data_IF_138616905146
#
_entry.id   IF_138616905146
#
_cell.length_a   1.000
_cell.length_b   1.000
_cell.length_c   1.000
_cell.angle_alpha   90.00
_cell.angle_beta   90.00
_cell.angle_gamma   90.00
#
_symmetry.space_group_name_H-M   'P 1'
#
loop_
_entity.id
_entity.type
_entity.pdbx_description
1 polymer ?
#
# COMPACT_ATOMS: atom_id res chain seq x y z
N UNK A 1 -7.42 2.22 10.03
CA UNK A 1 -8.13 2.74 8.65
C UNK A 1 -7.42 2.07 7.97
N UNK A 2 -6.28 2.22 7.82
CA UNK A 2 -5.17 1.77 6.53
C UNK A 2 -5.04 -0.05 6.10
N UNK A 3 -4.89 -0.64 7.41
CA UNK A 3 -5.83 -2.72 7.30
C UNK A 3 -6.56 -2.75 7.04
N UNK A 4 -8.04 -2.30 7.88
CA UNK A 4 -9.32 -2.74 7.78
C UNK A 4 -10.02 -2.26 6.76
N UNK A 5 -9.92 -0.86 5.88
CA UNK A 5 -10.41 -0.31 5.19
C UNK A 5 -9.63 -0.45 3.79
N UNK A 6 -8.19 -0.02 3.94
CA UNK A 6 -6.98 0.04 3.19
C UNK A 6 -6.29 -1.43 2.55
N UNK A 7 -6.65 -2.61 3.04
CA UNK A 7 -5.95 -3.48 2.35
C UNK A 7 -6.44 -4.16 0.83
N UNK A 8 -5.67 -4.60 0.22
CA UNK A 8 -5.92 -5.39 -0.93
C UNK A 8 -7.62 -6.18 0.03
N UNK A 9 -7.20 -7.10 0.86
CA UNK A 9 -8.43 -7.93 1.13
C UNK A 9 -9.67 -7.03 1.37
N UNK A 10 -9.53 -5.84 1.12
CA UNK A 10 -11.02 -5.06 1.66
C UNK A 10 -11.91 -5.07 0.37
N UNK A 11 -11.00 -5.40 -0.55
CA UNK A 11 -11.65 -4.89 -1.69
C UNK A 11 -12.81 -6.36 -2.27
N UNK A 12 -12.46 -7.22 -2.40
CA UNK A 12 -13.21 -8.35 -2.17
C UNK A 12 -14.67 -8.40 -0.67
N UNK A 13 -14.91 -7.68 -0.51
CA UNK A 13 -15.81 -7.46 0.89
C UNK A 13 -16.87 -6.48 0.35
N UNK A 14 -17.89 -7.29 0.58
CA UNK A 14 -19.13 -6.54 0.04
C UNK A 14 -19.14 -5.18 0.99
N UNK A 15 -19.13 -5.24 2.18
CA UNK A 15 -18.65 -3.99 2.65
C UNK A 15 -17.28 -2.93 2.65
N UNK A 16 -16.86 -2.86 1.94
CA UNK A 16 -14.96 -2.55 1.52
C UNK A 16 -14.34 -2.70 2.70
N UNK A 17 -14.32 -3.44 3.74
CA UNK A 17 -13.61 -3.47 5.21
C UNK A 17 -13.63 -4.84 5.34
N UNK A 18 -12.64 -5.12 6.47
CA UNK A 18 -12.65 -6.39 6.81
C UNK A 18 -13.44 -6.65 8.00
N UNK A 19 -14.19 -7.91 7.70
CA UNK A 19 -15.25 -8.00 9.60
C UNK A 19 -13.66 -8.27 10.71
N UNK A 20 -14.16 -8.15 11.37
CA UNK A 20 -13.75 -9.07 12.84
C UNK A 20 -12.75 -9.76 12.74
N UNK A 21 -13.48 -10.90 12.56
CA UNK A 21 -12.37 -12.51 12.26
C UNK A 21 -11.55 -12.46 10.89
N UNK A 22 -11.47 -11.74 9.95
CA UNK A 22 -10.59 -11.63 8.72
C UNK A 22 -9.67 -10.80 9.46
N UNK A 23 -9.63 -9.45 10.14
CA UNK A 23 -8.83 -8.78 10.77
C UNK A 23 -8.45 -8.63 12.09
N UNK A 24 -9.02 -10.29 12.62
CA UNK A 24 -7.88 -10.57 14.02
C UNK A 24 -7.33 -11.43 13.67
N UNK A 25 -7.76 -12.36 12.53
CA UNK A 25 -6.71 -13.51 12.19
C UNK A 25 -5.98 -13.27 11.25
N UNK A 26 -6.01 -12.12 10.51
CA UNK A 26 -4.19 -11.31 9.61
C UNK A 26 -2.86 -11.73 10.27
N UNK A 27 -2.22 -12.43 9.35
CA UNK A 27 -0.72 -12.96 10.10
C UNK A 27 0.17 -11.41 10.66
N UNK A 28 0.34 -11.70 11.60
CA UNK A 28 1.28 -10.98 12.66
C UNK A 28 2.22 -10.14 11.92
N UNK A 29 2.47 -10.37 10.53
CA UNK A 29 3.44 -9.42 9.71
C UNK A 29 3.29 -8.07 9.34
N UNK A 30 2.17 -7.96 9.28
CA UNK A 30 1.33 -6.98 8.84
C UNK A 30 0.96 -5.52 10.11
N UNK A 31 1.18 -6.35 11.29
CA UNK A 31 0.45 -5.59 12.30
C UNK A 31 1.31 -5.52 13.45
N UNK A 32 1.27 -4.51 14.33
CA UNK A 32 1.69 -3.88 15.91
C UNK A 32 0.62 -4.05 16.46
N UNK A 33 1.06 -5.04 17.46
CA UNK A 33 -0.01 -5.14 18.91
C UNK A 33 -0.32 -6.73 18.98
N UNK A 34 -0.73 -6.87 20.08
CA UNK A 34 -1.34 -8.58 20.76
C UNK A 34 -2.57 -8.66 20.10
N UNK A 35 -2.73 -9.55 20.44
CA UNK A 35 -4.95 -10.29 19.68
C UNK A 35 -5.35 -9.47 20.63
N UNK A 36 -5.10 -8.74 22.13
CA UNK A 36 -6.11 -7.90 22.92
C UNK A 36 -5.76 -6.71 22.68
N UNK A 37 -4.78 -6.17 21.89
CA UNK A 37 -4.95 -4.40 21.19
C UNK A 37 -5.63 -4.63 20.10
N UNK A 38 -5.35 -5.65 18.86
CA UNK A 38 -6.40 -5.91 17.81
C UNK A 38 -7.85 -5.80 18.15
N UNK A 39 -8.50 -6.86 18.87
CA UNK A 39 -9.94 -6.69 19.16
C UNK A 39 -9.65 -5.20 19.77
N UNK A 40 -9.26 -4.32 20.71
CA UNK A 40 -10.20 -3.23 20.82
C UNK A 40 -9.98 -2.22 19.80
N UNK A 41 -8.78 -2.39 18.95
CA UNK A 41 -8.97 -1.42 17.50
C UNK A 41 -10.17 -1.97 16.69
N UNK A 42 -10.19 -2.80 16.86
CA UNK A 42 -11.38 -3.50 15.52
C UNK A 42 -13.03 -2.87 16.71
N UNK A 43 -12.92 -2.73 18.00
CA UNK A 43 -14.08 -2.31 18.73
C UNK A 43 -14.15 -0.96 18.64
N UNK A 44 -13.11 -0.28 18.63
CA UNK A 44 -12.99 0.95 18.46
C UNK A 44 -13.25 1.47 16.42
N UNK A 45 -13.34 1.33 15.91
CA UNK A 45 -13.75 1.09 14.22
C UNK A 45 -15.13 0.92 14.34
N UNK A 46 -16.10 -0.23 15.00
CA UNK A 46 -16.93 -0.03 15.27
C UNK A 46 -17.55 0.74 15.69
N UNK A 47 -17.30 1.20 16.61
CA UNK A 47 -17.72 2.88 17.46
C UNK A 47 -17.57 3.64 16.54
N UNK A 48 -16.69 4.22 15.99
CA UNK A 48 -16.32 5.16 14.79
C UNK A 48 -17.61 5.22 14.06
N UNK A 49 -17.66 3.62 13.04
CA UNK A 49 -18.40 3.59 12.30
C UNK A 49 -20.05 4.20 12.56
N UNK A 50 -20.62 3.49 13.88
CA UNK A 50 -22.02 4.41 14.22
C UNK A 50 -21.80 5.35 14.59
N UNK A 51 -21.10 6.02 14.87
CA UNK A 51 -21.03 7.57 15.37
C UNK A 51 -20.62 8.41 14.03
N UNK A 52 -19.88 8.11 12.91
CA UNK A 52 -19.66 9.03 11.69
C UNK A 52 -20.62 9.18 11.35
N UNK A 53 -21.06 10.70 11.14
CA UNK A 53 -22.07 11.09 9.97
C UNK A 53 -22.41 10.26 8.74
N UNK A 54 -23.03 10.36 7.88
CA UNK A 54 -23.50 9.55 6.83
C UNK A 54 -23.08 10.55 5.31
N UNK A 55 -22.65 12.06 5.39
CA UNK A 55 -21.74 12.53 4.28
C UNK A 55 -20.47 12.26 4.24
N UNK A 56 -19.81 11.84 5.61
CA UNK A 56 -18.53 11.76 5.50
C UNK A 56 -17.87 10.81 4.65
N UNK A 57 -16.24 10.51 4.81
CA UNK A 57 -16.21 9.32 3.98
C UNK A 57 -14.30 9.69 4.33
N UNK A 58 -14.07 8.30 4.66
CA UNK A 58 -12.49 8.42 4.64
C UNK A 58 -11.83 8.57 3.58
N UNK A 59 -10.30 8.35 3.36
CA UNK A 59 -9.56 7.94 2.07
C UNK A 59 -9.57 6.66 1.94
N UNK A 60 -9.99 5.68 2.32
CA UNK A 60 -10.34 4.40 1.32
C UNK A 60 -11.52 4.18 0.98
N UNK A 61 -12.50 5.13 1.79
CA UNK A 61 -13.95 5.20 1.22
C UNK A 61 -14.11 5.81 -0.08
N UNK A 62 -13.05 6.72 -0.46
CA UNK A 62 -13.45 7.44 -1.81
C UNK A 62 -12.72 6.78 -2.90
N UNK A 63 -11.48 5.87 -2.54
CA UNK A 63 -10.96 4.75 -3.32
C UNK A 63 -11.98 3.43 -4.01
N UNK A 64 -12.49 3.03 -2.83
CA UNK A 64 -13.99 2.12 -2.90
C UNK A 64 -14.58 2.76 -3.59
N UNK A 65 -15.12 4.03 -3.84
CA UNK A 65 -16.45 4.68 -4.21
C UNK A 65 -15.63 5.00 -5.72
N UNK A 66 -14.77 5.37 -6.14
CA UNK A 66 -14.01 5.67 -7.29
C UNK A 66 -13.97 4.36 -8.41
N UNK A 67 -13.50 3.35 -7.19
CA UNK A 67 -13.33 2.08 -8.05
C UNK A 67 -14.54 1.32 -8.58
N UNK A 68 -15.20 1.47 -7.75
CA UNK A 68 -17.05 1.12 -7.87
C UNK A 68 -17.93 1.92 -9.27
N UNK A 69 -17.31 3.18 -8.87
CA UNK A 69 -17.96 3.76 -10.52
C UNK A 69 -17.27 3.76 -11.92
N UNK A 70 -15.59 3.34 -11.50
CA UNK A 70 -15.38 3.34 -12.84
C UNK A 70 -15.65 1.82 -12.76
N UNK A 71 -16.23 0.76 -12.49
CA UNK A 71 -16.70 -0.82 -12.89
C UNK A 71 -17.66 -0.50 -13.62
N UNK A 72 -18.71 0.20 -12.34
CA UNK A 72 -19.76 0.49 -13.26
C UNK A 72 -19.94 1.13 -14.98
N UNK A 73 -19.53 2.22 -15.04
CA UNK A 73 -19.19 3.06 -16.03
C UNK A 73 -18.16 3.37 -17.18
N UNK A 74 -16.93 1.96 -16.27
CA UNK A 74 -16.05 1.82 -17.28
C UNK A 74 -14.63 3.59 -16.94
N UNK A 75 -13.97 3.79 -17.50
CA UNK A 75 -13.01 5.05 -17.78
C UNK A 75 -13.48 5.46 -18.92
N UNK A 76 -14.17 6.72 -18.65
CA UNK A 76 -14.13 7.14 -19.89
C UNK A 76 -13.29 8.37 -20.30
N UNK A 77 -13.34 7.94 -22.16
CA UNK A 77 -11.76 8.92 -22.22
C UNK A 77 -10.41 8.12 -22.43
N UNK A 78 -9.31 8.91 -22.91
CA UNK A 78 -8.10 8.24 -22.90
C UNK A 78 -7.90 7.37 -21.78
N UNK A 79 -7.27 6.31 -21.55
CA UNK A 79 -6.10 5.46 -20.85
C UNK A 79 -5.05 6.21 -20.77
N UNK A 80 -4.21 6.11 -19.25
CA UNK A 80 -3.24 6.45 -19.13
C UNK A 80 -2.06 5.18 -19.43
N UNK A 81 -1.13 6.18 -20.33
CA UNK A 81 -0.05 5.05 -20.93
C UNK A 81 0.81 4.80 -19.87
N UNK A 82 1.30 5.80 -18.89
CA UNK A 82 2.15 5.32 -18.07
C UNK A 82 2.12 6.95 -16.68
N UNK A 83 2.23 5.67 -15.55
CA UNK A 83 1.47 6.78 -14.44
C UNK A 83 2.84 6.42 -13.49
N UNK A 84 3.40 7.41 -12.72
CA UNK A 84 4.73 7.27 -11.83
C UNK A 84 4.03 7.76 -10.59
N UNK A 85 3.79 7.02 -9.78
CA UNK A 85 3.60 7.63 -8.11
C UNK A 85 4.83 7.62 -7.35
N UNK A 86 4.94 8.91 -7.32
CA UNK A 86 5.90 9.49 -6.20
C UNK A 86 5.45 9.48 -4.42
N UNK A 87 6.14 9.02 -3.63
CA UNK A 87 5.91 8.95 -2.18
C UNK A 87 4.17 7.91 -1.90
N UNK A 88 5.24 6.95 -2.43
CA UNK A 88 4.48 5.66 -2.46
C UNK A 88 3.83 4.95 -1.00
N UNK A 89 4.67 5.37 -0.10
CA UNK A 89 4.85 4.83 1.58
C UNK A 89 3.42 5.71 1.80
N UNK A 90 2.79 7.01 1.53
CA UNK A 90 1.96 7.53 1.90
C UNK A 90 0.51 7.13 1.45
N UNK A 91 0.64 6.03 0.52
CA UNK A 91 -0.27 5.97 0.02
C UNK A 91 -1.09 4.83 0.79
N UNK A 92 -2.45 4.13 0.45
CA UNK A 92 -2.83 2.94 0.77
C UNK A 92 -2.72 1.48 0.19
N UNK A 93 -2.65 0.36 0.33
CA UNK A 93 -2.17 -0.13 -0.46
C UNK A 93 -3.31 -0.79 -1.48
N UNK A 94 -4.63 -0.52 -1.26
CA UNK A 94 -5.49 0.00 -2.10
C UNK A 94 -5.98 1.19 -2.75
N UNK A 95 -5.07 1.77 -2.98
CA UNK A 95 -5.13 3.08 -3.83
C UNK A 95 -3.91 2.25 -5.05
N UNK A 96 -3.37 0.99 -5.23
CA UNK A 96 -2.38 0.46 -6.22
C UNK A 96 -3.40 -0.08 -6.93
N UNK A 97 -4.67 -0.76 -6.51
CA UNK A 97 -5.90 -1.22 -7.37
C UNK A 97 -6.44 0.16 -8.24
N UNK A 98 -6.69 1.12 -7.62
CA UNK A 98 -7.03 2.44 -8.57
C UNK A 98 -6.56 2.84 -9.34
N UNK A 99 -4.54 3.44 -9.26
CA UNK A 99 -4.05 3.62 -10.04
C UNK A 99 -3.55 2.21 -10.97
N UNK A 100 -4.03 0.79 -11.16
CA UNK A 100 -3.51 0.04 -12.13
C UNK A 100 -4.83 -0.38 -12.91
N UNK A 101 -6.18 0.06 -12.27
CA UNK A 101 -7.24 0.39 -13.10
C UNK A 101 -7.27 1.51 -14.41
N UNK A 102 -6.47 2.87 -14.04
CA UNK A 102 -6.44 3.55 -14.58
C UNK A 102 -5.56 3.49 -16.00
N UNK A 103 -4.22 3.05 -15.63
CA UNK A 103 -3.11 2.38 -16.40
C UNK A 103 -3.20 1.04 -17.22
N UNK A 104 -3.67 1.18 -18.57
CA UNK A 104 -3.84 -0.17 -19.03
C UNK A 104 -2.40 -1.27 -19.85
N UNK A 105 -1.47 -0.17 -19.79
CA UNK A 105 0.26 -0.39 -20.20
C UNK A 105 0.37 -1.00 -19.13
N UNK A 106 0.85 -2.52 -19.03
CA UNK A 106 1.38 -3.53 -18.04
C UNK A 106 2.83 -2.89 -17.39
N UNK A 107 3.53 -2.09 -18.76
CA UNK A 107 4.79 -1.74 -18.40
C UNK A 107 4.86 -0.40 -17.97
N UNK A 108 3.57 0.44 -17.10
CA UNK A 108 3.10 2.20 -17.50
C UNK A 108 3.14 2.28 -16.15
N UNK A 109 3.32 1.67 -15.24
CA UNK A 109 3.39 1.58 -13.50
C UNK A 109 4.49 2.05 -13.15
N UNK A 110 5.11 2.90 -12.13
CA UNK A 110 6.12 3.02 -11.41
C UNK A 110 6.00 3.09 -10.28
N UNK A 111 6.27 2.97 -8.78
CA UNK A 111 5.82 3.62 -7.86
C UNK A 111 7.57 3.80 -7.16
N UNK A 112 7.65 4.95 -6.44
CA UNK A 112 8.95 5.29 -5.98
C UNK A 112 8.37 5.66 -4.29
N UNK A 113 9.03 5.91 -3.59
CA UNK A 113 8.96 6.03 -2.16
C UNK A 113 10.06 5.66 -1.32
N UNK A 114 10.13 6.04 0.10
CA UNK A 114 11.13 5.49 1.42
C UNK A 114 10.23 5.12 2.45
N UNK A 115 9.71 3.99 3.18
CA UNK A 115 9.01 3.41 4.32
C UNK A 115 9.32 4.24 5.18
N UNK A 116 10.58 4.50 5.71
CA UNK A 116 11.38 4.82 6.98
C UNK A 116 11.14 6.61 6.54
N UNK A 117 10.53 7.33 5.74
CA UNK A 117 10.32 8.71 5.49
C UNK A 117 8.27 8.65 5.75
N UNK A 118 7.63 7.88 6.04
CA UNK A 118 6.22 7.65 6.12
C UNK A 118 5.97 8.47 6.99
N UNK A 119 4.97 9.04 6.40
CA UNK A 119 4.36 10.56 7.63
C UNK A 119 2.87 10.47 7.61
N UNK A 120 1.83 9.35 6.43
CA UNK A 120 0.79 9.38 6.25
C UNK A 120 0.37 8.20 7.67
N UNK A 121 -0.48 8.85 8.88
CA UNK A 121 -0.94 8.10 9.98
C UNK A 121 -1.96 7.15 9.68
N UNK A 122 -1.47 5.73 10.03
CA UNK A 122 -2.01 4.85 10.08
C UNK A 122 -2.46 3.77 8.01
N UNK A 123 -1.18 4.26 7.48
CA UNK A 123 -0.50 3.74 6.50
C UNK A 123 0.15 2.69 6.86
N UNK A 124 0.37 1.66 6.21
CA UNK A 124 0.42 0.25 6.51
C UNK A 124 1.19 -0.28 5.41
N UNK A 125 1.69 0.53 4.64
CA UNK A 125 2.18 0.12 3.42
C UNK A 125 3.23 -0.45 3.51
N UNK A 126 3.66 -1.18 2.30
CA UNK A 126 4.92 -2.15 2.50
C UNK A 126 5.18 -2.23 0.97
N UNK A 127 6.29 -2.14 0.61
CA UNK A 127 7.48 -2.36 -1.00
C UNK A 127 6.62 -4.14 -0.90
N UNK A 128 7.23 -4.25 0.01
CA UNK A 128 6.53 -6.00 -0.56
C UNK A 128 5.10 -6.71 -0.80
N UNK A 129 4.55 -6.01 0.14
CA UNK A 129 3.10 -6.14 -0.26
C UNK A 129 2.21 -5.30 -1.21
N UNK A 130 2.44 -4.15 -1.76
CA UNK A 130 2.38 -3.44 -3.12
C UNK A 130 3.11 -4.17 -4.25
N UNK A 131 4.15 -4.96 -4.14
CA UNK A 131 4.89 -5.86 -5.16
C UNK A 131 3.87 -7.25 -4.87
N UNK A 132 3.67 -7.90 -4.28
CA UNK A 132 2.64 -8.84 -4.10
C UNK A 132 1.28 -8.75 -4.83
N UNK A 133 0.46 -7.41 -4.50
CA UNK A 133 -0.62 -7.04 -4.54
C UNK A 133 -0.29 -7.01 -6.13
N UNK A 134 0.61 -6.23 -7.01
CA UNK A 134 0.61 -6.24 -8.43
C UNK A 134 0.30 -7.23 -8.99
N UNK A 135 1.44 -8.00 -8.42
CA UNK A 135 2.04 -9.44 -9.14
C UNK A 135 0.35 -10.05 -8.83
N UNK A 136 -0.33 -10.15 -8.09
CA UNK A 136 -1.98 -10.79 -8.22
C UNK A 136 -2.91 -10.00 -8.69
N UNK A 137 -2.86 -8.59 -9.19
CA UNK A 137 -3.76 -7.87 -9.98
C UNK A 137 -3.73 -8.26 -11.26
N UNK A 138 -2.25 -8.17 -11.94
CA UNK A 138 -1.71 -8.45 -12.85
C UNK A 138 -2.01 -10.21 -13.85
N UNK A 139 -2.14 -10.93 -12.83
CA UNK A 139 -2.65 -12.36 -12.83
C UNK A 139 -4.24 -12.11 -12.91
N UNK A 140 -4.85 -11.77 -12.62
CA UNK A 140 -6.42 -11.42 -12.36
C UNK A 140 -6.66 -10.57 -13.66
N UNK A 141 -5.97 -10.00 -14.39
CA UNK A 141 -6.13 -9.15 -15.87
C UNK A 141 -7.13 -10.15 -16.66
N UNK A 142 -7.81 -9.74 -17.55
CA UNK A 142 -8.47 -10.25 -18.22
C UNK A 142 -7.68 -10.78 -19.72
N UNK A 143 -6.85 -9.88 -20.31
CA UNK A 143 -5.72 -9.98 -21.24
C UNK A 143 -5.19 -11.29 -20.92
N UNK A 144 -4.53 -11.44 -19.43
CA UNK A 144 -3.60 -12.34 -19.19
C UNK A 144 -4.58 -13.91 -18.68
N UNK A 145 -5.87 -13.72 -18.39
CA UNK A 145 -6.20 -15.00 -17.90
C UNK A 145 -6.45 -15.80 -18.87
N UNK A 146 -7.17 -14.76 -20.43
CA UNK A 146 -7.57 -15.05 -21.41
C UNK A 146 -6.36 -15.98 -22.48
N UNK A 147 -4.60 -15.69 -22.20
CA UNK A 147 -4.04 -15.85 -22.69
C UNK A 147 -3.35 -15.02 -24.15
N UNK A 148 -4.62 -14.31 -24.11
CA UNK A 148 -3.79 -12.50 -25.10
C UNK A 148 -3.03 -12.29 -25.27
N UNK A 149 -2.37 -12.03 -23.46
CA UNK A 149 -1.02 -11.52 -23.30
C UNK A 149 -0.69 -11.99 -22.21
N UNK A 150 1.44 -12.21 -22.02
CA UNK A 150 1.98 -12.61 -21.23
C UNK A 150 2.00 -11.90 -19.57
N UNK A 151 2.24 -12.40 -18.70
CA UNK A 151 2.00 -11.43 -17.53
C UNK A 151 3.21 -10.79 -16.91
N UNK A 152 3.19 -9.84 -16.74
CA UNK A 152 4.67 -8.83 -16.26
C UNK A 152 4.67 -8.91 -14.71
N UNK A 153 5.92 -9.50 -14.57
CA UNK A 153 6.11 -9.32 -12.74
C UNK A 153 6.29 -8.45 -12.51
N UNK A 154 5.77 -7.60 -11.25
CA UNK A 154 6.50 -6.12 -11.01
C UNK A 154 7.98 -6.45 -10.32
N UNK A 155 8.50 -5.47 -10.98
CA UNK A 155 9.87 -5.47 -10.53
C UNK A 155 10.14 -4.72 -9.12
N UNK A 156 10.95 -4.84 -8.71
CA UNK A 156 11.64 -4.13 -7.46
C UNK A 156 13.23 -3.53 -7.04
N UNK A 157 13.77 -2.82 -6.88
CA UNK A 157 14.98 -2.08 -6.90
C UNK A 157 15.38 -1.40 -5.79
N UNK A 158 16.47 -1.13 -5.58
CA UNK A 158 16.87 -0.12 -3.85
C UNK A 158 17.86 0.62 -5.00
N UNK A 159 17.61 1.74 -4.75
CA UNK A 159 18.64 3.12 -4.72
C UNK A 159 19.58 3.12 -2.72
N UNK A 160 21.01 2.61 -3.28
CA UNK A 160 21.93 2.78 -2.07
C UNK A 160 22.56 3.47 -1.78
N UNK A 161 22.67 4.65 -3.09
CA UNK A 161 23.96 5.93 -3.15
C UNK A 161 23.16 7.38 -2.38
N UNK A 162 23.37 7.71 -1.68
CA UNK A 162 23.56 9.20 -0.99
C UNK A 162 24.06 10.24 -1.89
N UNK A 163 23.34 11.01 -2.59
CA UNK A 163 24.10 12.05 -3.52
C UNK A 163 23.92 13.36 -2.97
N UNK A 164 23.19 13.90 -1.84
CA UNK A 164 22.49 14.93 -1.01
C UNK A 164 23.19 15.74 0.00
N UNK A 165 23.68 14.63 1.12
CA UNK A 165 23.85 14.58 2.56
C UNK A 165 25.47 13.69 2.29
N UNK A 166 26.75 14.26 3.23
CA UNK A 166 27.79 13.96 3.53
C UNK A 166 27.95 12.84 4.27
N UNK A 167 28.95 12.04 4.36
CA UNK A 167 28.89 10.36 4.87
C UNK A 167 28.35 10.46 6.47
N UNK A 168 28.56 11.74 7.34
CA UNK A 168 28.37 12.01 8.75
C UNK A 168 26.58 11.56 8.70
N UNK A 169 25.83 12.38 8.46
CA UNK A 169 24.76 12.48 8.34
C UNK A 169 23.87 10.75 7.20
N UNK A 170 24.55 10.42 6.64
CA UNK A 170 24.26 9.34 6.06
C UNK A 170 24.24 8.22 7.63
N UNK A 171 25.36 8.55 8.07
CA UNK A 171 25.62 7.36 9.03
C UNK A 171 25.04 6.99 10.22
N UNK A 172 24.33 8.21 10.86
CA UNK A 172 23.52 8.34 11.98
C UNK A 172 21.87 8.21 11.00
N UNK A 173 21.54 8.66 10.00
CA UNK A 173 20.13 8.02 9.59
C UNK A 173 20.28 6.49 9.71
N UNK A 174 21.31 5.70 8.84
CA UNK A 174 21.28 4.34 8.97
C UNK A 174 21.39 3.79 9.98
N UNK A 175 22.36 4.50 11.62
CA UNK A 175 22.13 4.05 13.16
C UNK A 175 20.32 3.94 13.64
N UNK A 176 19.93 4.92 13.10
CA UNK A 176 18.31 4.79 13.43
C UNK A 176 17.56 3.95 12.63
N UNK A 177 17.58 3.83 11.49
CA UNK A 177 17.11 2.92 10.68
C UNK A 177 17.28 1.44 10.78
N UNK A 178 18.47 1.22 10.99
CA UNK A 178 18.80 -0.24 11.94
C UNK A 178 17.91 -0.33 13.01
N UNK A 179 17.54 0.86 14.22
CA UNK A 179 17.23 0.29 15.37
C UNK A 179 15.73 0.51 15.42
N UNK A 180 15.03 0.79 14.60
CA UNK A 180 13.75 0.87 13.91
C UNK A 180 13.70 -0.85 13.27
N UNK A 181 14.28 -1.08 12.38
CA UNK A 181 14.47 -2.76 11.89
C UNK A 181 14.53 -3.75 13.01
N UNK A 182 15.00 -3.20 13.89
CA UNK A 182 15.77 -4.40 15.28
C UNK A 182 14.66 -4.56 15.76
N UNK A 183 14.13 -3.00 16.53
CA UNK A 183 13.13 -2.86 17.79
C UNK A 183 11.75 -2.98 17.39
N UNK A 184 11.29 -2.98 15.81
CA UNK A 184 10.04 -2.70 15.30
C UNK A 184 10.48 -3.57 14.05
N UNK A 185 10.66 -4.60 13.64
CA UNK A 185 10.60 -5.87 12.28
C UNK A 185 9.78 -5.64 11.54
N UNK A 186 8.78 -5.06 11.99
CA UNK A 186 7.41 -5.21 10.67
C UNK A 186 6.96 -3.40 11.31
N UNK A 187 7.66 -2.32 11.38
CA UNK A 187 7.12 -0.59 10.79
C UNK A 187 8.17 -0.20 9.29
N UNK A 188 8.91 -0.86 9.51
CA UNK A 188 9.57 -0.47 8.00
C UNK A 188 10.46 -1.28 6.93
N UNK A 189 10.26 -1.04 5.67
CA UNK A 189 11.27 -2.26 4.88
C UNK A 189 12.05 -2.18 5.04
N UNK A 190 12.84 -3.64 5.65
CA UNK A 190 14.19 -3.68 5.42
C UNK A 190 15.22 -3.57 3.76
N UNK A 191 15.75 -2.22 4.08
CA UNK A 191 16.49 -1.60 2.96
C UNK A 191 18.04 -1.97 3.10
N UNK A 192 18.78 -1.97 1.82
CA UNK A 192 20.45 -1.53 2.06
C UNK A 192 20.72 -0.46 2.44
N UNK A 193 21.38 -0.03 3.19
CA UNK A 193 21.88 0.84 4.05
C UNK A 193 22.50 1.95 2.95
N UNK A 194 22.11 2.89 3.17
CA UNK A 194 22.58 4.18 2.14
C UNK A 194 24.15 4.43 2.26
N UNK A 195 24.88 4.84 1.35
CA UNK A 195 25.78 5.35 1.27
C UNK A 195 26.82 6.24 0.74
N UNK A 196 26.99 7.44 1.16
CA UNK A 196 27.24 8.91 0.39
C UNK A 196 28.82 9.12 -0.20
N UNK A 197 28.49 9.43 -1.12
CA UNK A 197 29.62 10.02 -2.42
C UNK A 197 30.09 11.57 -2.13
N UNK A 198 30.01 11.85 -1.10
CA UNK A 198 29.83 13.58 -1.12
C UNK A 198 30.95 13.13 0.36
#
# INVERSE_FOLDING_TARGET
MGIIKGSEASLAKQRRYLDRDSYENQSNRTHSGDDTERSRIYTLFEAYQKQRPPSSYDMADRVHALMGALQAQGLKGRHIDFLYVDEAQDNLIVDAALLRSLCHNPHGLFFAGDTAQTISVGSAFRFSELKAFLYRLERDDPNVKRGSRRAIDPKFFQLSTNYRSHSGIVNVAACIVRLLDQYFPHSIDSLTPEVSLV
#
